data_IF_478045179773
#
_entry.id   IF_478045179773
#
_cell.length_a   1.000
_cell.length_b   1.000
_cell.length_c   1.000
_cell.angle_alpha   90.00
_cell.angle_beta   90.00
_cell.angle_gamma   90.00
#
_symmetry.space_group_name_H-M   'P 1'
#
loop_
_entity.id
_entity.type
_entity.pdbx_description
1 polymer ?
#
# COMPACT_ATOMS: atom_id res chain seq x y z
N UNK A 1 0.65 12.14 14.01
CA UNK A 1 0.37 10.73 12.97
C UNK A 1 1.82 9.87 12.68
N UNK A 2 2.01 8.93 12.59
CA UNK A 2 2.83 7.98 11.70
C UNK A 2 2.31 7.75 10.35
N UNK A 3 3.48 7.80 9.22
CA UNK A 3 3.46 7.25 7.97
C UNK A 3 4.42 6.67 7.14
N UNK A 4 2.94 5.25 7.32
CA UNK A 4 3.88 4.02 7.28
C UNK A 4 3.55 4.00 5.24
N UNK A 5 4.45 3.46 4.59
CA UNK A 5 4.54 2.82 3.16
C UNK A 5 5.20 2.02 2.89
N UNK A 6 4.16 1.29 2.28
CA UNK A 6 4.41 -0.45 1.71
C UNK A 6 4.87 -0.44 0.30
N UNK A 7 5.94 -0.73 0.33
CA UNK A 7 6.68 -0.84 -1.35
C UNK A 7 6.57 -2.04 -1.77
N UNK A 8 6.21 -2.20 -2.62
CA UNK A 8 6.89 -3.85 -3.88
C UNK A 8 7.19 -3.04 -5.16
N UNK A 9 7.36 -3.89 -5.91
CA UNK A 9 8.00 -3.65 -7.25
C UNK A 9 7.24 -2.96 -8.16
N UNK A 10 6.03 -3.27 -8.44
CA UNK A 10 5.11 -2.70 -9.17
C UNK A 10 3.88 -1.49 -8.69
N UNK A 11 3.64 -1.80 -7.44
CA UNK A 11 2.62 -1.49 -6.73
C UNK A 11 1.10 -1.75 -6.93
N UNK A 12 0.66 -2.81 -7.60
CA UNK A 12 -0.37 -3.36 -8.12
C UNK A 12 -0.56 -4.35 -7.28
N UNK A 13 0.00 -5.73 -6.15
CA UNK A 13 -0.11 -6.43 -6.30
C UNK A 13 0.24 -6.36 -4.34
N UNK A 14 1.44 -6.83 -4.09
CA UNK A 14 1.52 -6.58 -2.67
C UNK A 14 1.51 -5.51 -1.78
N UNK A 15 2.11 -4.89 -1.86
CA UNK A 15 1.73 -3.61 -1.33
C UNK A 15 0.51 -2.52 -1.55
N UNK A 16 -0.48 -2.77 -2.59
CA UNK A 16 -1.63 -2.29 -2.55
C UNK A 16 -2.54 -3.28 -1.27
N UNK A 17 -2.08 -4.80 -1.79
CA UNK A 17 -2.77 -5.61 -0.52
C UNK A 17 -2.46 -5.01 1.21
N UNK A 18 -1.00 -5.08 1.59
CA UNK A 18 -0.70 -4.67 2.36
C UNK A 18 -1.58 -2.93 2.94
N UNK A 19 -1.14 -2.24 2.20
CA UNK A 19 -1.94 -1.14 2.21
C UNK A 19 -3.44 -1.04 2.83
N UNK A 20 -4.40 -1.52 2.27
CA UNK A 20 -5.66 -1.95 2.46
C UNK A 20 -5.91 -2.82 3.89
N UNK A 21 -4.89 -3.79 4.29
CA UNK A 21 -4.95 -4.94 4.85
C UNK A 21 -5.09 -3.69 6.21
N UNK A 22 -3.91 -3.00 6.12
CA UNK A 22 -3.63 -2.52 7.41
C UNK A 22 -4.58 -1.34 8.10
N UNK A 23 -4.71 -0.36 6.51
CA UNK A 23 -6.05 0.49 7.09
C UNK A 23 -6.98 -0.62 7.74
N UNK A 24 -7.62 -1.76 7.51
CA UNK A 24 -9.04 -2.44 7.32
C UNK A 24 -8.73 -2.51 9.44
N UNK A 25 -7.13 -2.74 9.30
CA UNK A 25 -6.83 -3.16 11.09
C UNK A 25 -6.91 -1.79 11.60
N UNK A 26 -6.30 -0.97 11.57
CA UNK A 26 -6.03 0.39 12.29
C UNK A 26 -7.70 0.84 12.44
N UNK A 27 -8.25 0.78 11.94
CA UNK A 27 -9.80 1.01 11.42
C UNK A 27 -10.62 0.10 12.79
N UNK A 28 -10.21 -0.91 12.70
CA UNK A 28 -11.45 -2.06 13.51
C UNK A 28 -10.55 -1.63 14.89
N UNK A 29 -9.23 -0.84 15.27
CA UNK A 29 -8.90 -0.59 16.39
C UNK A 29 -9.33 0.88 16.80
N UNK A 30 -9.65 1.26 16.15
CA UNK A 30 -9.81 3.20 16.14
C UNK A 30 -8.90 3.92 16.32
N UNK A 31 -8.05 3.93 15.57
CA UNK A 31 -6.45 4.10 15.46
C UNK A 31 -6.14 4.84 13.96
N UNK A 32 -7.57 4.63 13.35
CA UNK A 32 -7.17 5.50 11.64
C UNK A 32 -6.67 6.77 11.78
N UNK A 33 -6.90 7.77 12.95
CA UNK A 33 -6.52 9.09 13.08
C UNK A 33 -5.02 9.07 13.65
N UNK A 34 -4.44 7.83 13.42
CA UNK A 34 -3.12 7.92 14.01
C UNK A 34 -1.90 7.19 13.32
N UNK A 35 -2.60 6.92 12.10
CA UNK A 35 -1.53 6.42 11.50
C UNK A 35 -1.96 7.28 9.78
N UNK A 36 -1.27 7.57 8.48
CA UNK A 36 -1.77 7.49 7.46
C UNK A 36 -0.88 6.32 7.05
N UNK A 37 -1.67 5.79 5.90
CA UNK A 37 -1.08 4.29 5.56
C UNK A 37 -1.06 4.53 4.20
N UNK A 38 -0.37 4.30 2.95
CA UNK A 38 0.03 4.58 1.55
C UNK A 38 0.88 3.10 1.07
N UNK A 39 0.83 2.92 -0.47
CA UNK A 39 1.84 2.61 -0.49
C UNK A 39 2.25 2.44 -1.92
N UNK A 40 3.71 2.50 -2.89
CA UNK A 40 4.39 2.64 -3.80
C UNK A 40 4.91 1.39 -4.39
N UNK A 41 5.79 1.88 -5.37
CA UNK A 41 6.46 0.85 -6.45
C UNK A 41 7.80 1.48 -6.67
N UNK A 42 8.79 0.38 -6.76
CA UNK A 42 10.20 0.84 -6.78
C UNK A 42 10.22 1.19 -8.47
N UNK A 43 9.16 0.18 -9.08
CA UNK A 43 9.31 0.83 -10.90
C UNK A 43 7.76 1.22 -10.89
N UNK A 44 8.17 2.22 -12.13
CA UNK A 44 7.00 3.13 -12.46
C UNK A 44 5.86 2.91 -13.95
N UNK A 45 6.45 0.95 -13.86
CA UNK A 45 6.35 0.52 -14.88
C UNK A 45 4.30 0.15 -14.86
N UNK A 46 3.94 0.67 -14.00
CA UNK A 46 2.14 0.32 -13.76
C UNK A 46 1.63 1.84 -13.10
N UNK A 47 2.78 2.20 -13.55
CA UNK A 47 1.57 4.11 -12.56
C UNK A 47 0.47 4.29 -13.40
N UNK A 48 -0.31 4.45 -12.65
CA UNK A 48 -1.81 4.92 -12.93
C UNK A 48 -2.23 3.86 -12.88
N UNK A 49 -2.09 2.36 -12.62
CA UNK A 49 -3.05 1.90 -12.70
C UNK A 49 -3.98 1.13 -11.94
N UNK A 50 -4.90 0.87 -11.33
CA UNK A 50 -5.51 0.48 -10.56
C UNK A 50 -4.86 -0.81 -10.26
N UNK A 51 -5.03 -1.33 -9.13
CA UNK A 51 -4.45 -2.53 -8.26
C UNK A 51 -4.93 -3.91 -9.01
N UNK A 52 -3.73 -5.02 -8.96
CA UNK A 52 -3.71 -6.55 -10.04
C UNK A 52 -5.46 -7.12 -9.93
N UNK A 53 -6.27 -7.78 -10.39
CA UNK A 53 -7.55 -8.29 -10.38
C UNK A 53 -7.50 -9.55 -9.62
N UNK A 54 -6.44 -9.60 -9.06
CA UNK A 54 -6.09 -11.09 -7.55
C UNK A 54 -6.14 -10.07 -6.90
N UNK A 55 -5.66 -9.42 -6.35
CA UNK A 55 -5.38 -8.26 -5.38
C UNK A 55 -6.96 -7.69 -4.81
N UNK A 56 -7.45 -7.28 -6.17
CA UNK A 56 -8.79 -6.89 -5.28
C UNK A 56 -10.16 -8.07 -5.34
N UNK A 57 -9.90 -9.46 -5.81
CA UNK A 57 -10.89 -10.51 -5.15
C UNK A 57 -10.42 -10.78 -4.15
N UNK A 58 -9.03 -11.08 -4.07
CA UNK A 58 -8.62 -11.21 -2.23
C UNK A 58 -9.31 -10.44 -1.39
N UNK A 59 -9.00 -8.93 -1.67
CA UNK A 59 -9.79 -8.23 -0.55
C UNK A 59 -11.34 -8.15 -0.52
N UNK A 60 -11.82 -8.40 -1.58
CA UNK A 60 -13.87 -8.36 -1.50
C UNK A 60 -13.59 -10.07 -0.76
N UNK A 61 -12.46 -10.97 -1.03
CA UNK A 61 -13.31 -12.38 -0.16
C UNK A 61 -12.66 -11.94 1.24
N UNK A 62 -11.89 -11.20 1.90
CA UNK A 62 -11.92 -10.30 3.00
C UNK A 62 -12.76 -9.97 4.03
N UNK A 63 -13.51 -9.06 3.07
CA UNK A 63 -14.47 -8.18 3.32
C UNK A 63 -13.77 -6.76 3.87
N UNK A 64 -13.17 -6.67 2.84
CA UNK A 64 -12.16 -5.57 3.41
C UNK A 64 -12.59 -4.78 1.81
N UNK A 65 -13.09 -3.78 2.37
CA UNK A 65 -13.33 -2.44 1.53
C UNK A 65 -12.12 -1.58 0.93
N UNK A 66 -11.88 -1.61 -0.07
CA UNK A 66 -10.56 -0.65 -0.69
C UNK A 66 -11.89 0.07 -1.85
N UNK A 67 -10.98 1.58 -2.10
CA UNK A 67 -11.51 2.86 -2.54
C UNK A 67 -10.95 2.63 -3.75
N UNK A 68 -11.17 3.25 -4.57
CA UNK A 68 -10.04 3.58 -6.05
C UNK A 68 -8.77 4.16 -5.53
N UNK A 69 -8.06 2.62 -5.92
CA UNK A 69 -6.47 3.00 -6.26
C UNK A 69 -5.62 3.01 -7.75
N UNK A 70 -4.78 4.09 -7.64
CA UNK A 70 -3.98 4.12 -8.32
C UNK A 70 -2.47 3.80 -7.89
N UNK A 71 -1.80 2.83 -9.00
CA UNK A 71 -0.50 2.46 -8.22
C UNK A 71 0.22 4.08 -8.83
N UNK A 72 1.79 3.94 -8.27
CA UNK A 72 2.41 4.83 -7.95
C UNK A 72 4.07 4.83 -7.76
N UNK A 73 4.52 5.44 -8.69
CA UNK A 73 6.23 5.13 -8.35
C UNK A 73 6.78 5.33 -6.86
N UNK A 74 7.33 5.15 -6.33
CA UNK A 74 8.12 5.61 -5.05
C UNK A 74 9.09 6.93 -5.07
N UNK A 75 8.68 8.22 -4.90
CA UNK A 75 9.78 9.14 -4.57
C UNK A 75 10.45 9.47 -3.14
N UNK A 76 11.61 10.15 -3.48
CA UNK A 76 12.15 10.44 -3.05
C UNK A 76 11.59 11.35 -1.99
N UNK A 77 10.55 12.26 -2.03
CA UNK A 77 9.56 13.04 -1.00
C UNK A 77 8.56 11.86 -0.44
N UNK A 78 8.64 10.90 -1.06
CA UNK A 78 7.64 9.97 0.29
C UNK A 78 8.60 8.90 1.01
N UNK A 79 9.85 8.84 1.32
CA UNK A 79 10.64 8.24 1.46
C UNK A 79 11.06 9.21 2.83
N UNK A 80 11.14 10.52 2.58
CA UNK A 80 11.54 11.64 3.50
C UNK A 80 10.35 11.96 4.40
N UNK A 81 9.37 11.80 3.84
CA UNK A 81 8.07 11.80 4.68
C UNK A 81 7.47 10.95 5.56
N UNK A 82 8.26 9.76 5.40
CA UNK A 82 7.96 8.25 6.03
C UNK A 82 8.12 8.16 7.21
N UNK A 83 7.37 7.64 8.33
CA UNK A 83 8.25 7.51 9.41
C UNK A 83 8.33 5.60 9.53
N UNK A 84 7.74 5.13 8.96
CA UNK A 84 8.41 3.57 8.07
C UNK A 84 8.08 3.35 6.70
N UNK A 85 9.01 2.38 6.54
CA UNK A 85 8.77 2.53 4.92
C UNK A 85 9.34 0.69 4.74
N UNK A 86 8.25 -0.12 4.49
CA UNK A 86 8.13 -1.49 4.65
C UNK A 86 8.16 -2.12 3.01
N UNK A 87 9.12 -2.43 3.17
CA UNK A 87 9.42 -3.00 1.77
C UNK A 87 8.63 -4.68 1.75
N UNK A 88 8.09 -4.94 0.83
CA UNK A 88 7.88 -6.37 0.50
C UNK A 88 7.80 -7.55 -0.68
N UNK A 89 9.39 -7.03 -1.44
CA UNK A 89 9.89 -8.29 -1.96
C UNK A 89 11.28 -8.58 -1.36
N UNK A 90 11.09 -9.20 -1.59
CA UNK A 90 12.89 -10.64 -1.30
C UNK A 90 14.02 -9.75 -2.29
N UNK A 91 13.60 -9.53 -3.34
CA UNK A 91 14.88 -8.61 -4.07
C UNK A 91 15.25 -7.65 -3.43
N UNK A 92 14.49 -7.04 -2.94
CA UNK A 92 15.13 -5.69 -1.99
C UNK A 92 15.54 -5.89 -0.55
N UNK A 93 16.12 -7.22 -0.41
CA UNK A 93 17.40 -7.13 0.95
C UNK A 93 18.70 -7.90 0.03
#
# INVERSE_FOLDING_TARGET
MKKIVFVCLGNICRSPMAEFVMKDLVKKANLEKEFFITSAGTSGEHDGENMHYGTQNKLKSLNIKYQNFTSKKLTQALCDESDFLITMDNSNF
#
